data_IF_903313490450
#
_entry.id   IF_903313490450
#
_cell.length_a   1.000
_cell.length_b   1.000
_cell.length_c   1.000
_cell.angle_alpha   90.00
_cell.angle_beta   90.00
_cell.angle_gamma   90.00
#
_symmetry.space_group_name_H-M   'P 1'
#
loop_
_entity.id
_entity.type
_entity.pdbx_description
1 polymer ?
#
# COMPACT_ATOMS: atom_id res chain seq x y z
N UNK A 1 -49.63 -23.93 28.81
CA UNK A 1 -48.28 -24.08 28.66
C UNK A 1 -48.02 -23.46 27.21
N UNK A 2 -48.34 -23.82 26.44
CA UNK A 2 -48.80 -23.69 24.72
C UNK A 2 -48.28 -22.02 24.21
N UNK A 3 -49.48 -21.55 24.80
CA UNK A 3 -49.58 -19.79 24.51
C UNK A 3 -48.30 -19.17 25.03
N UNK A 4 -47.32 -19.62 26.18
CA UNK A 4 -46.39 -18.48 26.66
C UNK A 4 -45.49 -19.00 25.60
N UNK A 5 -45.05 -19.94 25.10
CA UNK A 5 -43.89 -20.63 24.17
C UNK A 5 -44.34 -19.54 22.93
N UNK A 6 -45.44 -19.64 22.45
CA UNK A 6 -45.85 -18.75 21.27
C UNK A 6 -45.50 -17.76 21.52
N UNK A 7 -45.66 -16.79 22.60
CA UNK A 7 -45.17 -15.35 22.63
C UNK A 7 -43.69 -15.24 22.92
N UNK A 8 -43.14 -16.29 23.59
CA UNK A 8 -41.50 -16.24 23.59
C UNK A 8 -40.84 -16.20 21.96
N UNK A 9 -41.59 -17.23 21.32
CA UNK A 9 -41.45 -17.51 19.85
C UNK A 9 -41.31 -16.08 19.01
N UNK A 10 -42.41 -15.23 19.19
CA UNK A 10 -42.89 -14.45 18.19
C UNK A 10 -42.04 -12.72 18.87
N UNK A 11 -41.58 -13.06 20.10
CA UNK A 11 -40.47 -12.36 20.65
C UNK A 11 -39.29 -12.08 19.88
N UNK A 12 -39.06 -13.98 19.61
CA UNK A 12 -37.51 -13.79 18.91
C UNK A 12 -37.88 -13.53 17.93
N UNK A 13 -38.44 -13.68 16.74
CA UNK A 13 -38.59 -13.14 15.50
C UNK A 13 -38.71 -11.76 15.73
N UNK A 14 -38.90 -10.59 16.50
CA UNK A 14 -38.98 -9.56 16.44
C UNK A 14 -37.67 -8.82 16.55
N UNK A 15 -37.14 -9.34 17.65
CA UNK A 15 -36.34 -8.56 18.24
C UNK A 15 -34.97 -9.42 17.62
N UNK A 16 -34.58 -10.51 17.61
CA UNK A 16 -33.27 -10.78 16.97
C UNK A 16 -33.29 -11.55 15.83
N UNK A 17 -34.04 -12.11 14.91
CA UNK A 17 -34.07 -12.01 13.51
C UNK A 17 -33.11 -10.78 13.20
N UNK A 18 -34.01 -9.48 13.02
CA UNK A 18 -33.38 -7.95 12.82
C UNK A 18 -31.57 -7.95 13.44
N UNK A 19 -31.45 -8.43 14.79
CA UNK A 19 -30.31 -8.12 14.76
C UNK A 19 -29.45 -9.14 14.19
N UNK A 20 -29.61 -10.62 13.86
CA UNK A 20 -28.84 -11.89 13.10
C UNK A 20 -28.83 -11.52 11.81
N UNK A 21 -29.88 -10.63 11.07
CA UNK A 21 -29.98 -10.93 9.64
C UNK A 21 -29.31 -9.33 9.49
N UNK A 22 -28.67 -8.56 10.47
CA UNK A 22 -27.20 -7.52 10.49
C UNK A 22 -26.25 -7.87 10.63
N UNK A 23 -26.11 -9.17 11.53
CA UNK A 23 -24.48 -9.74 11.26
C UNK A 23 -24.49 -10.19 10.42
N UNK A 24 -23.18 -9.61 9.84
CA UNK A 24 -22.62 -10.25 8.81
C UNK A 24 -22.25 -11.90 9.28
N UNK A 25 -22.25 -12.32 8.11
CA UNK A 25 -21.42 -13.98 8.17
C UNK A 25 -19.94 -13.47 8.98
N UNK A 26 -19.54 -14.21 10.43
CA UNK A 26 -18.58 -14.10 10.92
C UNK A 26 -17.27 -13.70 10.54
N UNK A 27 -17.58 -14.82 8.88
CA UNK A 27 -16.48 -15.11 7.85
C UNK A 27 -16.31 -14.82 6.14
N UNK A 28 -17.12 -13.31 6.64
CA UNK A 28 -16.93 -12.75 5.12
C UNK A 28 -15.87 -12.00 4.97
N UNK A 29 -14.91 -12.81 3.86
CA UNK A 29 -13.67 -12.44 3.26
C UNK A 29 -14.04 -11.07 2.63
N UNK A 30 -12.84 -9.99 2.63
CA UNK A 30 -13.19 -9.19 1.30
C UNK A 30 -13.40 -9.42 0.24
N UNK A 31 -13.98 -8.94 -0.95
CA UNK A 31 -14.15 -8.94 -1.83
C UNK A 31 -13.33 -7.86 -2.73
N UNK A 32 -12.03 -8.68 -3.02
CA UNK A 32 -10.69 -8.04 -3.28
C UNK A 32 -11.08 -7.65 -4.63
N UNK A 33 -11.95 -8.72 -5.48
CA UNK A 33 -12.06 -7.90 -7.21
C UNK A 33 -12.73 -6.67 -7.17
N UNK A 34 -13.89 -6.67 -6.15
CA UNK A 34 -14.55 -5.30 -6.05
C UNK A 34 -13.37 -4.25 -5.70
N UNK A 35 -12.96 -4.23 -4.42
CA UNK A 35 -11.82 -3.47 -4.15
C UNK A 35 -10.75 -2.64 -5.00
N UNK A 36 -10.34 -3.70 -5.92
CA UNK A 36 -9.28 -3.69 -7.23
C UNK A 36 -10.21 -2.87 -8.09
N UNK A 37 -11.50 -3.31 -8.47
CA UNK A 37 -11.92 -2.37 -9.49
C UNK A 37 -12.34 -0.49 -8.81
N UNK A 38 -12.48 -0.61 -7.23
CA UNK A 38 -12.81 0.34 -6.81
C UNK A 38 -11.41 1.55 -6.58
N UNK A 39 -10.11 0.59 -6.38
CA UNK A 39 -9.13 1.16 -6.38
C UNK A 39 -8.78 2.09 -7.97
N UNK A 40 -8.72 1.10 -8.67
CA UNK A 40 -8.72 1.32 -10.49
C UNK A 40 -9.45 2.54 -10.25
N UNK A 41 -10.89 2.80 -10.62
CA UNK A 41 -11.74 4.04 -10.71
C UNK A 41 -10.87 5.24 -10.07
N UNK A 42 -10.88 5.47 -9.04
CA UNK A 42 -10.21 6.11 -8.30
C UNK A 42 -9.01 6.49 -8.73
N UNK A 43 -7.88 6.04 -9.13
CA UNK A 43 -6.82 6.15 -9.60
C UNK A 43 -6.66 6.52 -10.88
N UNK A 44 -7.63 5.97 -12.08
CA UNK A 44 -7.43 6.37 -12.99
C UNK A 44 -8.13 7.33 -13.45
N UNK A 45 -9.30 8.20 -12.60
CA UNK A 45 -10.22 9.00 -12.99
C UNK A 45 -9.79 10.45 -12.21
N UNK A 46 -9.11 10.21 -10.70
CA UNK A 46 -8.87 11.31 -10.18
C UNK A 46 -7.47 11.92 -9.80
N UNK A 47 -6.40 10.85 -10.49
CA UNK A 47 -4.97 11.47 -9.96
C UNK A 47 -4.91 12.55 -10.71
N UNK A 48 -3.84 13.46 -10.72
CA UNK A 48 -3.76 14.42 -11.02
C UNK A 48 -2.36 14.13 -11.87
N UNK A 49 -2.14 14.60 -13.73
CA UNK A 49 -1.48 14.08 -14.46
C UNK A 49 0.03 15.11 -14.03
N UNK A 50 0.12 15.21 -13.24
CA UNK A 50 1.23 15.84 -12.35
C UNK A 50 2.05 15.11 -11.27
N UNK A 51 1.36 13.68 -11.18
CA UNK A 51 1.60 12.16 -10.39
C UNK A 51 2.56 11.70 -11.75
N UNK A 52 3.79 12.11 -11.58
CA UNK A 52 4.45 11.15 -12.88
C UNK A 52 5.10 9.93 -12.13
N UNK A 53 5.20 9.72 -11.08
CA UNK A 53 5.46 8.16 -10.07
C UNK A 53 4.75 7.86 -9.49
N UNK A 54 3.67 8.64 -8.58
CA UNK A 54 2.86 8.40 -7.77
C UNK A 54 1.20 8.04 -8.71
N UNK A 55 1.40 7.30 -9.70
CA UNK A 55 0.22 6.61 -10.73
C UNK A 55 0.09 5.18 -10.76
N UNK A 56 -1.31 5.09 -11.71
CA UNK A 56 -1.78 3.79 -11.54
C UNK A 56 -0.93 2.66 -11.69
N UNK A 57 0.06 2.86 -12.38
CA UNK A 57 1.29 2.15 -12.53
C UNK A 57 2.05 1.30 -11.40
N UNK A 58 2.57 2.65 -10.96
CA UNK A 58 3.35 2.48 -9.65
C UNK A 58 2.48 1.36 -8.66
N UNK A 59 0.73 1.83 -8.70
CA UNK A 59 -0.04 1.02 -7.21
C UNK A 59 0.43 -0.33 -7.73
N UNK A 60 -0.65 -0.51 -9.08
CA UNK A 60 -0.30 -1.85 -10.14
C UNK A 60 1.15 -3.06 -9.82
N UNK A 61 2.32 -2.45 -9.67
CA UNK A 61 3.44 -2.99 -9.23
C UNK A 61 3.55 -3.34 -8.20
N UNK A 62 3.47 -1.69 -6.79
CA UNK A 62 3.29 -2.14 -5.96
C UNK A 62 2.13 -3.52 -5.30
N UNK A 63 0.96 -3.76 -5.99
CA UNK A 63 0.31 -4.81 -5.59
C UNK A 63 1.17 -6.33 -6.12
N UNK A 64 1.63 -6.44 -7.56
CA UNK A 64 2.20 -7.28 -7.74
C UNK A 64 3.59 -7.93 -7.13
N UNK A 65 4.22 -7.05 -6.27
CA UNK A 65 5.36 -7.11 -5.92
C UNK A 65 5.04 -7.43 -4.44
N UNK A 66 4.02 -7.24 -3.75
CA UNK A 66 3.69 -7.69 -2.84
C UNK A 66 3.06 -9.10 -2.60
N UNK A 67 1.96 -9.27 -3.77
CA UNK A 67 1.79 -10.48 -3.53
C UNK A 67 2.94 -11.91 -3.83
N UNK A 68 4.30 -11.16 -4.83
CA UNK A 68 5.65 -12.19 -5.50
C UNK A 68 6.12 -12.44 -4.01
N UNK A 69 6.11 -11.10 -3.26
CA UNK A 69 7.04 -11.35 -2.24
C UNK A 69 6.19 -12.14 -0.19
N UNK A 70 5.04 -11.99 -0.53
CA UNK A 70 4.19 -12.59 0.06
C UNK A 70 4.14 -14.27 0.08
N UNK A 71 4.21 -14.94 -0.94
CA UNK A 71 4.43 -16.44 -1.70
C UNK A 71 6.02 -16.90 -1.56
N UNK A 72 6.81 -15.44 -1.88
CA UNK A 72 8.27 -16.09 -1.33
C UNK A 72 8.41 -16.13 -0.20
N UNK A 73 8.05 -15.37 0.83
CA UNK A 73 7.81 -15.34 2.08
C UNK A 73 7.18 -16.68 2.77
N UNK A 74 6.36 -17.26 2.00
CA UNK A 74 5.55 -18.62 2.31
C UNK A 74 4.51 -17.71 3.00
N UNK A 75 3.66 -16.60 3.20
CA UNK A 75 2.54 -16.54 3.51
C UNK A 75 1.15 -17.12 2.40
N UNK A 76 0.42 -18.11 3.49
CA UNK A 76 -0.58 -18.82 2.53
C UNK A 76 -1.97 -18.92 3.00
N UNK A 77 -1.61 -17.67 4.32
CA UNK A 77 -3.33 -17.59 4.97
C UNK A 77 -4.57 -16.48 4.11
N UNK A 78 -5.33 -17.08 3.78
CA UNK A 78 -6.04 -16.38 2.95
C UNK A 78 -6.52 -14.72 2.94
N UNK A 79 -6.72 -14.88 4.44
CA UNK A 79 -7.24 -13.29 4.88
C UNK A 79 -5.72 -12.53 5.07
N UNK A 80 -4.91 -12.87 5.37
CA UNK A 80 -3.57 -11.79 5.53
C UNK A 80 -3.69 -11.67 4.19
N UNK A 81 -3.63 -12.61 3.09
CA UNK A 81 -3.24 -11.82 1.74
C UNK A 81 -3.88 -11.25 1.26
N UNK A 82 -5.65 -11.29 1.28
CA UNK A 82 -6.68 -10.12 0.78
C UNK A 82 -6.26 -9.17 1.87
N UNK A 83 -6.18 -9.21 2.63
CA UNK A 83 -5.80 -7.75 3.69
C UNK A 83 -4.36 -6.91 2.84
N UNK A 84 -3.50 -8.11 2.58
CA UNK A 84 -2.48 -7.36 2.20
C UNK A 84 -2.37 -6.53 0.71
N UNK A 85 -3.24 -7.30 -0.05
CA UNK A 85 -3.38 -7.11 -1.76
C UNK A 85 -4.27 -6.18 -1.55
N UNK A 86 -5.47 -5.67 -0.62
CA UNK A 86 -6.25 -4.46 -0.05
C UNK A 86 -5.51 -3.55 0.33
N UNK A 87 -4.79 -3.33 0.92
CA UNK A 87 -3.52 -2.37 1.42
C UNK A 87 -2.84 -1.83 0.39
N UNK A 88 -2.35 -2.82 -0.50
CA UNK A 88 -1.39 -2.41 -1.43
C UNK A 88 -2.06 -1.62 -2.92
N UNK A 89 -3.27 -2.02 -3.15
CA UNK A 89 -4.81 -1.30 -4.03
C UNK A 89 -4.72 -0.35 -3.36
N UNK A 90 -4.56 0.34 -2.65
CA UNK A 90 -5.38 1.35 -1.32
C UNK A 90 -3.96 2.43 -0.80
N UNK A 91 -2.89 2.19 -0.40
CA UNK A 91 -1.49 2.54 -0.19
C UNK A 91 -1.54 4.02 -0.58
N UNK A 92 -1.60 4.21 -1.81
CA UNK A 92 -1.93 5.55 -2.34
C UNK A 92 -2.74 6.53 -2.86
N UNK A 93 -4.19 5.76 -3.09
CA UNK A 93 -5.27 6.19 -3.50
C UNK A 93 -5.51 7.73 -2.37
N UNK A 94 -5.20 8.14 -1.75
CA UNK A 94 -4.77 9.66 -0.95
C UNK A 94 -4.48 10.98 -1.87
N UNK A 95 -3.35 10.15 -2.52
CA UNK A 95 -2.87 11.34 -3.98
C UNK A 95 -4.30 11.58 -4.79
N UNK A 96 -5.28 11.27 -4.91
CA UNK A 96 -6.37 11.91 -5.32
C UNK A 96 -6.45 12.95 -4.75
N UNK A 97 -6.49 13.25 -3.82
CA UNK A 97 -7.36 14.23 -2.60
C UNK A 97 -6.09 14.98 -1.77
N UNK A 98 -4.65 14.76 -1.79
CA UNK A 98 -3.57 15.45 -1.48
C UNK A 98 -2.32 15.05 -1.67
N UNK A 99 -1.27 15.98 -1.98
CA UNK A 99 0.30 15.69 -1.65
C UNK A 99 0.61 15.05 -0.31
N UNK A 100 0.14 15.73 0.73
CA UNK A 100 1.06 15.10 1.69
C UNK A 100 0.09 14.56 2.85
N UNK A 101 0.46 13.76 3.37
CA UNK A 101 0.01 13.10 4.35
C UNK A 101 -1.19 11.66 3.36
N UNK A 102 -0.79 11.77 2.65
CA UNK A 102 -1.56 11.08 1.48
C UNK A 102 -1.62 9.76 1.87
N UNK A 103 -0.69 8.95 2.55
CA UNK A 103 -1.33 7.70 3.66
C UNK A 103 -2.44 7.69 4.11
N UNK A 104 -2.22 8.64 5.03
CA UNK A 104 -3.93 8.86 6.27
C UNK A 104 -4.99 9.24 5.03
N UNK A 105 -5.15 9.92 4.38
CA UNK A 105 -6.31 9.93 3.74
C UNK A 105 -6.51 8.96 2.83
N UNK A 106 -5.41 7.98 2.16
CA UNK A 106 -5.64 6.87 1.64
C UNK A 106 -6.33 5.78 2.71
N UNK A 107 -6.12 5.69 4.01
CA UNK A 107 -6.83 4.95 5.48
C UNK A 107 -7.97 5.45 5.49
N UNK A 108 -8.60 6.72 4.90
CA UNK A 108 -9.70 7.49 5.24
C UNK A 108 -11.02 6.58 3.97
N UNK A 109 -10.13 6.70 2.65
CA UNK A 109 -10.89 6.04 1.53
C UNK A 109 -11.42 4.88 1.72
N UNK A 110 -10.11 3.71 2.55
CA UNK A 110 -9.88 2.35 2.72
C UNK A 110 -11.38 2.66 3.64
N UNK A 111 -11.49 3.06 4.40
CA UNK A 111 -12.57 2.38 5.66
C UNK A 111 -13.84 3.47 5.14
N UNK A 112 -13.97 4.43 3.50
CA UNK A 112 -15.13 4.49 3.12
C UNK A 112 -15.51 3.35 2.23
N UNK A 113 -15.11 2.72 1.70
CA UNK A 113 -15.26 1.73 0.73
C UNK A 113 -14.73 0.43 1.43
N UNK A 114 -13.90 -0.39 1.80
CA UNK A 114 -13.50 -1.47 2.48
C UNK A 114 -14.28 -2.13 3.25
N UNK A 115 -15.29 -1.79 4.48
CA UNK A 115 -16.38 -2.47 5.17
C UNK A 115 -17.50 -2.88 4.01
N UNK A 116 -18.15 -2.48 3.32
CA UNK A 116 -19.08 -2.36 1.81
C UNK A 116 -18.43 -2.97 1.50
N UNK A 117 -17.35 -3.89 1.37
CA UNK A 117 -16.99 -4.94 0.45
C UNK A 117 -16.30 -6.20 1.15
N UNK A 118 -16.79 -5.82 2.42
CA UNK A 118 -16.23 -7.46 3.07
C UNK A 118 -15.94 -7.63 4.86
N UNK A 119 -14.57 -6.18 4.07
CA UNK A 119 -13.51 -6.09 5.51
C UNK A 119 -14.18 -5.60 6.38
N UNK A 120 -13.92 -6.70 7.68
CA UNK A 120 -14.25 -6.19 9.11
C UNK A 120 -13.43 -5.31 9.91
N UNK A 121 -14.33 -5.54 11.08
CA UNK A 121 -13.43 -3.76 11.47
C UNK A 121 -11.68 -4.43 12.02
N UNK A 122 -11.52 -5.44 11.85
CA UNK A 122 -9.96 -5.60 12.72
C UNK A 122 -9.38 -6.08 11.40
N UNK A 123 -9.55 -6.04 10.33
CA UNK A 123 -9.49 -6.23 9.17
C UNK A 123 -8.71 -4.72 8.39
N UNK A 124 -9.59 -4.03 9.28
CA UNK A 124 -9.02 -2.43 8.59
C UNK A 124 -8.68 -1.26 10.02
N UNK A 125 -8.46 -2.40 10.54
CA UNK A 125 -7.54 -1.84 11.67
C UNK A 125 -6.23 -2.29 11.31
N UNK A 126 -6.09 -3.64 10.86
CA UNK A 126 -4.62 -3.87 10.28
C UNK A 126 -4.42 -3.62 8.66
N UNK A 127 -5.61 -3.09 7.93
CA UNK A 127 -4.76 -2.20 6.56
C UNK A 127 -4.61 -1.03 6.88
N UNK A 128 -5.37 -0.26 8.10
CA UNK A 128 -4.66 0.96 8.39
C UNK A 128 -2.76 1.30 9.11
N UNK A 129 -3.10 0.14 8.99
CA UNK A 129 -1.63 -0.27 10.01
C UNK A 129 -0.45 -0.31 8.44
N UNK A 130 -0.76 -1.28 7.89
CA UNK A 130 -0.24 -2.04 6.46
C UNK A 130 -0.20 -0.52 5.63
N UNK A 131 -0.89 0.26 5.39
CA UNK A 131 -0.97 1.66 4.86
C UNK A 131 0.03 2.46 5.12
N UNK A 132 0.07 3.05 6.58
CA UNK A 132 0.92 3.55 7.50
C UNK A 132 2.07 3.51 7.93
N UNK A 133 2.61 2.54 7.08
CA UNK A 133 3.46 1.63 7.55
C UNK A 133 4.46 2.23 6.16
N UNK A 134 3.93 2.11 5.12
CA UNK A 134 4.83 2.86 3.71
C UNK A 134 5.05 4.32 3.92
N UNK A 135 4.90 5.31 5.27
CA UNK A 135 4.87 6.23 4.96
C UNK A 135 6.69 6.36 5.34
N UNK A 136 7.11 7.40 5.05
CA UNK A 136 8.62 7.81 5.13
C UNK A 136 8.97 8.37 6.46
N UNK A 137 9.75 7.93 7.13
CA UNK A 137 10.79 6.60 7.71
C UNK A 137 9.70 5.24 7.56
N UNK A 138 9.68 4.45 6.65
CA UNK A 138 8.94 3.16 6.51
C UNK A 138 8.79 2.56 8.01
N UNK A 139 8.30 1.96 8.42
CA UNK A 139 7.90 1.59 10.01
C UNK A 139 6.99 0.23 10.32
N UNK A 140 7.79 -0.68 9.48
CA UNK A 140 7.20 -2.28 9.22
C UNK A 140 7.23 -2.49 11.13
N UNK A 141 5.75 -3.36 11.39
CA UNK A 141 5.79 -3.95 12.53
C UNK A 141 5.84 -5.54 12.55
N UNK A 142 5.54 -5.92 11.13
CA UNK A 142 5.52 -7.33 10.86
C UNK A 142 5.75 -7.97 9.88
N UNK A 143 5.67 -9.38 9.22
CA UNK A 143 6.10 -9.62 8.25
C UNK A 143 5.14 -9.00 6.89
N UNK A 144 3.87 -8.83 6.90
CA UNK A 144 3.12 -8.00 5.82
C UNK A 144 3.32 -6.40 5.62
N UNK A 145 3.57 -5.92 7.11
CA UNK A 145 4.20 -4.87 7.46
C UNK A 145 5.68 -4.24 5.97
N UNK A 146 6.60 -5.64 6.29
CA UNK A 146 7.93 -5.77 5.62
C UNK A 146 7.21 -5.86 4.14
N UNK A 147 6.69 -6.74 3.74
CA UNK A 147 5.97 -7.10 2.09
C UNK A 147 5.51 -5.97 1.46
N UNK A 148 4.96 -4.67 2.07
CA UNK A 148 4.55 -3.74 1.51
C UNK A 148 5.18 -2.90 1.13
N UNK A 149 6.21 -2.53 2.71
CA UNK A 149 7.22 -1.61 2.31
C UNK A 149 8.43 -2.07 1.27
N UNK A 150 8.42 -3.09 1.18
CA UNK A 150 9.73 -3.34 0.15
C UNK A 150 8.84 -3.76 -1.20
N UNK A 151 7.96 -3.66 -1.20
CA UNK A 151 6.95 -3.42 -2.56
C UNK A 151 7.08 -2.76 -3.05
N UNK A 152 6.42 -1.18 -2.36
CA UNK A 152 6.47 0.05 -2.72
C UNK A 152 7.82 0.71 -3.25
N UNK A 153 8.97 0.20 -2.24
CA UNK A 153 10.33 0.20 -2.59
C UNK A 153 11.36 -0.60 -3.75
N UNK A 154 10.20 -1.40 -4.59
CA UNK A 154 11.07 -2.81 -4.90
C UNK A 154 11.46 -1.81 -6.51
N UNK A 155 11.09 -0.68 -6.78
CA UNK A 155 11.46 -0.07 -8.26
C UNK A 155 13.12 0.16 -7.85
N UNK A 156 13.51 0.70 -6.56
CA UNK A 156 15.16 0.25 -6.21
C UNK A 156 15.89 -0.29 -6.66
N UNK A 157 15.28 -1.52 -6.93
CA UNK A 157 16.13 -2.51 -7.42
C UNK A 157 16.25 -3.29 -8.55
N UNK A 158 15.21 -2.68 -9.34
CA UNK A 158 14.72 -2.99 -10.68
C UNK A 158 15.68 -2.52 -11.97
N UNK A 159 15.66 -3.17 -12.80
CA UNK A 159 16.33 -2.35 -14.16
C UNK A 159 15.88 -1.28 -14.80
N UNK A 160 14.66 -1.04 -14.39
CA UNK A 160 14.08 0.59 -14.93
C UNK A 160 14.15 1.43 -13.83
N UNK A 161 14.77 1.35 -12.64
CA UNK A 161 14.94 2.46 -11.47
C UNK A 161 15.51 3.71 -12.38
N UNK A 162 16.06 3.79 -13.54
CA UNK A 162 16.82 5.40 -14.08
C UNK A 162 15.50 5.84 -14.33
N UNK A 163 14.89 5.16 -15.12
CA UNK A 163 13.09 5.71 -15.49
C UNK A 163 12.34 6.30 -14.46
N UNK A 164 12.34 5.65 -13.60
CA UNK A 164 11.18 5.58 -12.08
C UNK A 164 11.54 6.40 -11.22
N UNK A 165 13.18 6.71 -11.52
CA UNK A 165 13.69 7.90 -10.96
C UNK A 165 13.56 9.29 -11.25
N UNK A 166 13.23 9.16 -12.63
CA UNK A 166 13.39 10.51 -13.35
C UNK A 166 11.94 11.16 -13.57
N UNK A 167 10.66 9.91 -13.08
CA UNK A 167 9.56 10.22 -13.05
C UNK A 167 8.96 11.16 -11.49
N UNK A 168 10.13 10.37 -10.46
CA UNK A 168 9.60 10.95 -9.18
C UNK A 168 9.98 12.01 -9.19
N UNK A 169 11.33 12.46 -9.86
CA UNK A 169 12.55 13.74 -10.08
C UNK A 169 11.05 14.59 -10.99
N UNK A 170 10.69 14.73 -11.61
CA UNK A 170 9.51 15.34 -12.30
C UNK A 170 8.67 15.57 -11.55
N UNK A 171 7.80 14.96 -11.09
CA UNK A 171 7.01 14.92 -9.34
C UNK A 171 7.38 15.61 -8.31
N UNK A 172 8.43 15.66 -7.55
CA UNK A 172 8.99 16.75 -6.83
C UNK A 172 9.31 18.00 -7.48
N UNK A 173 9.62 17.83 -9.29
CA UNK A 173 9.54 19.46 -9.40
C UNK A 173 8.31 20.00 -9.29
N UNK A 174 7.18 19.08 -10.21
CA UNK A 174 5.85 19.70 -10.06
C UNK A 174 5.28 20.17 -8.73
N UNK A 175 5.47 19.49 -7.73
CA UNK A 175 5.03 19.92 -6.66
C UNK A 175 5.58 20.76 -5.35
N UNK A 176 6.53 21.49 -6.18
CA UNK A 176 7.96 22.07 -5.23
C UNK A 176 7.99 21.39 -3.94
N UNK A 177 8.86 20.30 -4.06
CA UNK A 177 9.19 19.42 -3.09
C UNK A 177 10.97 19.79 -3.00
N UNK A 178 11.33 20.09 -4.09
CA UNK A 178 12.66 20.22 -4.99
C UNK A 178 12.64 21.60 -5.66
N UNK A 179 13.80 22.31 -5.79
CA UNK A 179 14.28 23.93 -6.19
C UNK A 179 14.91 23.36 -7.57
N UNK A 180 16.05 21.91 -7.63
CA UNK A 180 16.74 21.97 -8.75
C UNK A 180 17.20 20.48 -8.65
N UNK A 181 17.33 19.75 -9.81
CA UNK A 181 17.68 18.40 -9.57
C UNK A 181 19.10 18.19 -8.63
N UNK A 182 19.77 18.89 -8.63
CA UNK A 182 20.80 18.26 -7.89
C UNK A 182 20.27 18.37 -6.42
N UNK A 183 19.42 19.05 -5.41
CA UNK A 183 18.84 18.73 -4.31
C UNK A 183 18.29 17.30 -4.83
N UNK A 184 17.49 16.73 -5.81
CA UNK A 184 16.92 15.54 -6.11
C UNK A 184 17.73 14.48 -5.91
N UNK A 185 18.64 14.63 -6.36
CA UNK A 185 20.46 13.60 -6.39
C UNK A 185 20.54 13.46 -5.56
N UNK A 186 20.64 14.59 -5.09
CA UNK A 186 21.70 14.09 -3.45
C UNK A 186 20.46 13.72 -2.02
N UNK A 187 19.07 13.76 -2.34
CA UNK A 187 18.45 12.95 -1.34
C UNK A 187 18.13 11.52 -2.03
N UNK A 188 17.84 11.40 -3.36
CA UNK A 188 17.75 9.87 -3.90
C UNK A 188 19.50 8.96 -3.85
N UNK A 189 20.35 10.05 -3.74
CA UNK A 189 21.75 8.98 -3.44
C UNK A 189 21.45 8.74 -2.09
N UNK A 190 21.30 9.89 -0.85
CA UNK A 190 21.09 9.34 0.74
C UNK A 190 20.03 8.53 0.85
N UNK A 191 19.23 8.82 0.20
CA UNK A 191 17.78 7.46 0.38
C UNK A 191 18.40 5.91 0.07
N UNK A 192 18.66 5.59 -1.31
CA UNK A 192 19.30 4.75 -1.96
C UNK A 192 20.54 3.95 -0.85
N UNK A 193 21.47 4.54 -0.31
CA UNK A 193 22.36 4.57 0.60
C UNK A 193 21.29 3.42 2.04
N UNK A 194 20.93 4.52 2.63
CA UNK A 194 19.85 4.32 3.98
C UNK A 194 19.22 3.13 4.02
N UNK A 195 18.04 2.64 2.52
CA UNK A 195 17.60 2.24 2.78
C UNK A 195 17.72 0.62 2.75
N UNK A 196 17.23 -0.19 2.97
CA UNK A 196 17.54 -1.64 2.76
C UNK A 196 16.25 -2.43 3.15
N UNK A 197 16.19 -3.50 2.47
CA UNK A 197 14.91 -4.62 2.38
C UNK A 197 14.68 -4.77 3.50
N UNK A 198 13.30 -5.15 3.73
CA UNK A 198 13.48 -5.71 4.93
C UNK A 198 12.84 -7.06 5.00
N UNK A 199 12.77 -7.78 3.89
CA UNK A 199 12.18 -9.37 3.39
C UNK A 199 13.71 -10.09 2.75
N UNK A 200 13.51 -11.30 3.20
CA UNK A 200 14.73 -12.10 2.08
C UNK A 200 14.64 -12.38 0.95
N UNK A 201 13.37 -12.21 0.36
CA UNK A 201 13.05 -12.23 -0.99
C UNK A 201 13.33 -11.03 -1.59
N UNK A 202 12.95 -9.78 -1.15
CA UNK A 202 13.82 -8.61 -1.71
C UNK A 202 14.95 -8.16 -1.67
N UNK A 203 15.62 -8.69 -0.36
CA UNK A 203 17.03 -8.35 -0.19
C UNK A 203 17.67 -9.25 -1.43
N UNK A 204 17.27 -10.06 -1.89
CA UNK A 204 18.07 -11.70 -2.84
C UNK A 204 17.78 -11.08 -4.26
N UNK A 205 16.18 -10.55 -4.53
CA UNK A 205 16.28 -10.31 -5.86
C UNK A 205 16.33 -8.44 -5.95
N UNK A 206 16.35 -7.79 -5.02
CA UNK A 206 16.86 -6.47 -5.62
C UNK A 206 18.15 -5.99 -5.20
N UNK A 207 18.08 -6.74 -4.06
CA UNK A 207 19.75 -6.01 -3.45
C UNK A 207 20.75 -6.04 -4.13
N UNK A 208 21.40 -7.02 -5.18
CA UNK A 208 22.31 -6.91 -6.01
C UNK A 208 22.32 -6.13 -7.46
N UNK A 209 20.86 -5.24 -7.65
CA UNK A 209 20.44 -4.13 -8.44
C UNK A 209 21.14 -2.87 -7.78
N UNK A 210 20.46 -2.54 -6.47
CA UNK A 210 20.02 -1.69 -6.02
C UNK A 210 21.84 -1.04 -5.79
N UNK A 211 22.84 -2.41 -5.12
CA UNK A 211 23.93 -1.85 -5.16
C UNK A 211 24.74 -1.54 -6.12
N UNK A 212 24.48 -2.06 -7.70
CA UNK A 212 25.09 -1.27 -8.35
C UNK A 212 25.16 0.46 -8.86
N UNK A 213 23.52 0.23 -8.46
CA UNK A 213 23.06 1.29 -8.49
C UNK A 213 23.69 2.54 -7.88
N UNK A 214 24.05 2.08 -6.39
CA UNK A 214 24.48 2.90 -5.98
C UNK A 214 26.33 3.16 -6.04
N UNK A 215 26.86 2.25 -6.39
CA UNK A 215 28.37 1.81 -7.05
C UNK A 215 28.45 2.68 -8.15
N UNK A 216 27.38 2.78 -8.93
CA UNK A 216 27.76 3.85 -10.22
C UNK A 216 27.02 5.54 -10.04
N UNK A 217 25.96 5.64 -8.92
CA UNK A 217 26.02 6.88 -8.40
C UNK A 217 27.32 7.64 -7.86
N UNK A 218 28.13 6.80 -6.76
CA UNK A 218 28.87 6.78 -6.10
C UNK A 218 29.67 7.75 -7.37
N UNK A 219 30.28 6.87 -8.28
CA UNK A 219 31.79 7.20 -8.88
C UNK A 219 31.24 8.15 -10.20
N UNK A 220 29.97 8.46 -10.29
CA UNK A 220 30.15 9.73 -11.52
C UNK A 220 29.84 10.67 -10.57
N UNK A 221 31.24 11.51 -10.80
CA UNK A 221 31.66 12.97 -10.15
C UNK A 221 30.95 13.71 -9.85
N UNK A 222 29.51 13.83 -10.80
CA UNK A 222 28.29 14.84 -10.61
C UNK A 222 28.20 14.59 -8.91
N UNK A 223 27.95 13.84 -8.66
CA UNK A 223 27.87 13.98 -6.91
C UNK A 223 28.34 13.75 -6.40
N UNK A 224 28.86 15.63 -6.32
CA UNK A 224 29.36 16.25 -5.40
C UNK A 224 28.84 16.62 -4.00
N UNK A 225 29.21 14.85 -2.91
CA UNK A 225 28.52 14.93 -1.63
C UNK A 225 29.14 16.63 -0.86
N UNK A 226 28.63 17.59 -0.81
CA UNK A 226 28.93 18.85 -0.02
C UNK A 226 29.17 18.24 1.33
N UNK A 227 29.96 18.38 2.06
CA UNK A 227 30.85 17.28 3.25
C UNK A 227 30.30 18.80 4.20
#
# INVERSE_FOLDING_TARGET
MAFFLFYLLKKWDQFILPLISNLKPLDALIDIEQARIKAKDLLGTKLSASLTYHCFEHTKWVVESSMTIAENEGITDQNKLLILESSAWFHDTGFTRMYKNHEQESCLIAKEILPGLGASPSDMDYIYELIMATSIPQTPFDMLGKIICDADLDYLGRTDFPEWSERLKQEWLNFEIITDEQDFYNRQFAFLKAYEYHTADARKRRGPQKRKYLETLSNNAGYRLTT
#
